data_IF_967654023636
#
_entry.id   IF_967654023636
#
_cell.length_a   1.000
_cell.length_b   1.000
_cell.length_c   1.000
_cell.angle_alpha   90.00
_cell.angle_beta   90.00
_cell.angle_gamma   90.00
#
_symmetry.space_group_name_H-M   'P 1'
#
loop_
_entity.id
_entity.type
_entity.pdbx_description
1 polymer ?
#
# COMPACT_ATOMS: atom_id res chain seq x y z
N UNK A 1 18.98 46.63 33.23
CA UNK A 1 18.65 47.57 32.08
C UNK A 1 18.50 46.59 30.82
N UNK A 2 17.53 46.62 30.43
CA UNK A 2 17.45 46.02 29.12
C UNK A 2 17.79 45.88 28.12
N UNK A 3 18.73 45.26 27.27
CA UNK A 3 19.84 45.68 25.94
C UNK A 3 18.72 45.87 24.78
N UNK A 4 19.18 47.32 24.61
CA UNK A 4 18.23 47.74 23.58
C UNK A 4 18.36 47.50 22.08
N UNK A 5 19.23 46.61 21.88
CA UNK A 5 19.86 45.67 20.34
C UNK A 5 19.05 44.33 20.63
N UNK A 6 18.32 43.66 21.46
CA UNK A 6 17.71 42.50 21.90
C UNK A 6 16.17 42.17 21.25
N UNK A 7 15.57 43.22 21.50
CA UNK A 7 14.56 43.45 20.63
C UNK A 7 14.28 43.47 19.40
N UNK A 8 14.93 44.33 18.49
CA UNK A 8 15.21 44.46 17.04
C UNK A 8 15.94 43.48 16.42
N UNK A 9 16.96 42.48 17.18
CA UNK A 9 17.46 41.44 17.09
C UNK A 9 16.30 40.01 16.88
N UNK A 10 15.88 40.12 17.58
CA UNK A 10 14.71 38.71 17.18
C UNK A 10 13.39 39.46 16.81
N UNK A 11 13.48 40.39 16.33
CA UNK A 11 12.13 40.63 15.64
C UNK A 11 12.40 40.78 13.91
N UNK A 12 13.74 40.52 13.72
CA UNK A 12 14.58 40.59 12.50
C UNK A 12 14.87 39.09 12.07
N UNK A 13 14.91 38.08 13.56
CA UNK A 13 15.19 36.78 13.85
C UNK A 13 13.77 36.10 13.15
N UNK A 14 13.03 36.77 13.69
CA UNK A 14 11.41 36.66 13.44
C UNK A 14 11.03 36.72 12.50
N UNK A 15 11.24 37.70 11.39
CA UNK A 15 11.15 37.90 10.43
C UNK A 15 12.07 37.00 9.15
N UNK A 16 12.83 36.72 9.12
CA UNK A 16 13.83 35.75 8.79
C UNK A 16 12.85 34.37 8.24
N UNK A 17 12.93 33.92 9.98
CA UNK A 17 12.21 31.93 9.96
C UNK A 17 10.64 32.14 9.37
N UNK A 18 10.16 33.42 9.45
CA UNK A 18 8.84 33.80 8.75
C UNK A 18 8.63 33.59 7.14
N UNK A 19 9.63 34.55 6.56
CA UNK A 19 10.17 34.33 5.21
C UNK A 19 10.33 33.27 5.05
N UNK A 20 11.21 32.67 5.05
CA UNK A 20 11.85 31.17 5.10
C UNK A 20 10.92 30.05 5.10
N UNK A 21 9.70 29.92 6.36
CA UNK A 21 8.48 28.91 5.91
C UNK A 21 7.88 29.38 5.07
N UNK A 22 7.43 30.55 4.87
CA UNK A 22 6.88 30.77 3.66
C UNK A 22 7.20 30.67 1.97
N UNK A 23 8.31 30.36 2.14
CA UNK A 23 9.16 29.92 1.02
C UNK A 23 9.27 28.42 0.88
N UNK A 24 9.58 28.08 1.63
CA UNK A 24 9.81 26.48 2.16
C UNK A 24 8.15 25.24 1.70
N UNK A 25 6.80 26.92 2.06
CA UNK A 25 5.36 26.34 1.28
C UNK A 25 5.35 26.02 0.03
N UNK A 26 6.10 27.49 -0.74
CA UNK A 26 5.59 27.45 -1.55
C UNK A 26 6.69 26.55 -2.55
N UNK A 27 7.93 26.86 -2.39
CA UNK A 27 9.04 25.28 -3.16
C UNK A 27 8.37 23.93 -3.15
N UNK A 28 7.36 23.71 -2.19
CA UNK A 28 7.20 22.19 -1.87
C UNK A 28 5.75 22.19 -2.59
N UNK A 29 4.85 23.12 -2.62
CA UNK A 29 3.12 23.18 -3.28
C UNK A 29 3.64 23.47 -4.56
N UNK A 30 4.43 23.81 -5.42
CA UNK A 30 4.49 24.13 -6.45
C UNK A 30 4.62 22.60 -7.41
N UNK A 31 5.54 22.20 -7.19
CA UNK A 31 6.62 20.88 -8.04
C UNK A 31 4.83 19.76 -7.71
N UNK A 32 4.17 19.42 -6.81
CA UNK A 32 2.76 18.90 -6.91
C UNK A 32 1.90 19.13 -7.41
N UNK A 33 1.50 20.59 -7.64
CA UNK A 33 0.03 20.74 -8.58
C UNK A 33 0.92 21.28 -10.27
N UNK A 34 2.21 21.57 -10.44
CA UNK A 34 2.64 21.11 -12.15
C UNK A 34 2.70 19.61 -11.98
N UNK A 35 2.91 18.54 -11.23
CA UNK A 35 2.80 17.48 -11.66
C UNK A 35 1.62 16.89 -11.97
N UNK A 36 0.96 17.10 -11.05
CA UNK A 36 -1.17 17.36 -11.28
C UNK A 36 -2.07 18.02 -12.40
N UNK A 37 -0.89 18.94 -12.58
CA UNK A 37 -1.48 19.78 -14.02
C UNK A 37 -1.08 19.01 -15.26
N UNK A 38 0.21 18.30 -15.15
CA UNK A 38 1.07 17.67 -16.11
C UNK A 38 0.12 16.08 -16.37
N UNK A 39 -0.52 15.18 -15.27
CA UNK A 39 -0.92 14.65 -15.19
C UNK A 39 -2.48 14.64 -15.92
N UNK A 40 -3.39 15.71 -15.53
CA UNK A 40 -4.76 15.78 -16.22
C UNK A 40 -4.46 16.30 -17.87
N UNK A 41 -3.03 17.47 -18.29
CA UNK A 41 -3.15 17.41 -19.75
C UNK A 41 -2.68 16.23 -20.27
N UNK A 42 -2.31 14.86 -19.92
CA UNK A 42 -1.70 13.97 -20.33
C UNK A 42 -2.75 12.75 -20.34
N UNK A 43 -4.05 13.27 -19.31
CA UNK A 43 -4.87 12.03 -19.28
C UNK A 43 -5.95 12.65 -20.37
N UNK A 44 -6.07 13.88 -20.72
CA UNK A 44 -6.99 14.52 -21.42
C UNK A 44 -6.71 14.50 -23.03
N UNK A 45 -4.93 14.60 -23.12
CA UNK A 45 -4.48 14.31 -25.00
C UNK A 45 -4.80 12.45 -24.95
N UNK A 46 -4.36 11.57 -23.97
CA UNK A 46 -4.99 10.44 -24.24
C UNK A 46 -6.37 10.13 -24.29
N UNK A 47 -7.26 11.05 -23.80
CA UNK A 47 -9.06 10.55 -23.69
C UNK A 47 -9.54 11.06 -25.32
N UNK A 48 -8.88 12.29 -25.65
CA UNK A 48 -9.41 12.74 -26.78
C UNK A 48 -8.60 11.75 -28.11
N UNK A 49 -7.40 11.45 -27.93
CA UNK A 49 -7.08 10.43 -28.60
C UNK A 49 -7.92 8.70 -28.94
N UNK A 50 -8.19 8.72 -27.79
CA UNK A 50 -9.23 7.45 -27.44
C UNK A 50 -10.31 7.64 -28.08
N UNK A 51 -10.74 8.78 -27.72
CA UNK A 51 -12.32 8.90 -28.13
C UNK A 51 -12.23 8.77 -30.00
N UNK A 52 -10.91 9.78 -30.10
CA UNK A 52 -10.70 9.80 -31.44
C UNK A 52 -10.69 8.40 -32.60
N UNK A 53 -9.95 7.69 -32.17
CA UNK A 53 -9.42 6.27 -32.52
C UNK A 53 -11.29 5.29 -32.10
N UNK A 54 -12.07 5.91 -31.59
CA UNK A 54 -13.06 4.87 -31.03
C UNK A 54 -14.21 5.59 -32.19
N UNK A 55 -14.06 6.72 -31.96
CA UNK A 55 -15.25 7.16 -33.13
C UNK A 55 -14.93 7.29 -34.74
N UNK A 56 -13.26 7.19 -34.78
CA UNK A 56 -12.65 7.01 -36.26
C UNK A 56 -12.90 4.97 -36.56
N UNK A 57 -13.59 4.45 -35.84
CA UNK A 57 -13.84 2.94 -36.04
C UNK A 57 -15.42 2.82 -37.19
N UNK A 58 -15.25 3.50 -38.57
CA UNK A 58 -16.38 2.92 -39.35
C UNK A 58 -15.82 1.58 -40.13
N UNK A 59 -16.35 0.36 -39.84
CA UNK A 59 -16.42 -0.79 -40.65
C UNK A 59 -16.56 -1.86 -39.87
N UNK A 60 -17.93 -2.10 -39.44
CA UNK A 60 -18.53 -3.06 -38.32
C UNK A 60 -19.21 -3.84 -39.31
N UNK A 61 -18.40 -4.08 -40.94
CA UNK A 61 -18.90 -5.09 -41.96
C UNK A 61 -17.95 -6.24 -42.18
N UNK A 62 -16.48 -5.79 -41.36
CA UNK A 62 -15.57 -7.05 -41.74
C UNK A 62 -15.64 -7.91 -40.17
N UNK A 63 -15.21 -9.17 -40.01
CA UNK A 63 -15.18 -10.03 -39.31
C UNK A 63 -14.34 -9.43 -38.21
N UNK A 64 -13.21 -8.81 -38.56
CA UNK A 64 -11.58 -8.68 -38.15
C UNK A 64 -11.89 -7.60 -37.17
N UNK A 65 -12.63 -6.58 -37.10
CA UNK A 65 -13.04 -5.54 -36.40
C UNK A 65 -13.50 -6.28 -35.03
N UNK A 66 -14.50 -7.03 -35.37
CA UNK A 66 -14.98 -8.08 -33.99
C UNK A 66 -14.14 -8.42 -32.69
N UNK A 67 -12.91 -8.95 -33.87
CA UNK A 67 -11.75 -9.66 -33.23
C UNK A 67 -11.07 -8.89 -32.11
N UNK A 68 -10.56 -7.67 -33.33
CA UNK A 68 -9.80 -6.84 -32.21
C UNK A 68 -10.39 -5.95 -31.12
N UNK A 69 -11.61 -5.60 -31.26
CA UNK A 69 -12.45 -5.05 -30.03
C UNK A 69 -12.91 -5.94 -28.95
N UNK A 70 -12.95 -7.56 -29.48
CA UNK A 70 -12.82 -8.39 -28.24
C UNK A 70 -11.35 -8.80 -27.07
N UNK A 71 -10.61 -8.64 -28.05
CA UNK A 71 -9.29 -8.45 -27.97
C UNK A 71 -9.23 -7.85 -26.84
N UNK A 72 -9.20 -5.84 -26.82
CA UNK A 72 -9.00 -5.19 -26.13
C UNK A 72 -10.18 -5.21 -25.10
N UNK A 73 -11.07 -5.67 -25.07
CA UNK A 73 -12.09 -5.74 -24.38
C UNK A 73 -11.63 -6.53 -23.20
N UNK A 74 -11.41 -7.47 -23.31
CA UNK A 74 -10.43 -8.69 -23.13
C UNK A 74 -9.35 -8.50 -22.12
N UNK A 75 -8.24 -7.67 -22.28
CA UNK A 75 -7.17 -6.72 -21.91
C UNK A 75 -8.08 -5.75 -21.07
N UNK A 76 -8.83 -5.17 -21.03
CA UNK A 76 -8.95 -4.23 -19.94
C UNK A 76 -9.70 -5.16 -19.24
N UNK A 77 -10.32 -5.84 -19.07
CA UNK A 77 -11.29 -7.07 -18.22
C UNK A 77 -9.66 -7.32 -17.24
N UNK A 78 -8.79 -8.01 -18.30
CA UNK A 78 -7.58 -8.52 -17.35
C UNK A 78 -6.87 -7.43 -16.40
N UNK A 79 -6.56 -6.17 -16.77
CA UNK A 79 -6.37 -4.84 -16.24
C UNK A 79 -6.91 -5.16 -14.75
N UNK A 80 -8.42 -4.36 -15.38
CA UNK A 80 -9.43 -4.49 -14.27
C UNK A 80 -8.93 -5.60 -12.92
N UNK A 81 -8.78 -6.46 -13.45
CA UNK A 81 -8.58 -8.22 -12.32
C UNK A 81 -7.76 -8.18 -11.95
N UNK A 82 -6.28 -7.44 -12.20
CA UNK A 82 -5.49 -7.41 -11.52
C UNK A 82 -5.52 -6.04 -10.78
N UNK A 83 -5.58 -4.76 -11.33
CA UNK A 83 -5.73 -3.82 -10.76
C UNK A 83 -6.76 -3.35 -8.71
N UNK A 84 -7.84 -3.57 -9.25
CA UNK A 84 -9.09 -3.96 -8.57
C UNK A 84 -8.89 -5.49 -7.76
N UNK A 85 -8.16 -6.48 -7.51
CA UNK A 85 -8.45 -7.62 -6.74
C UNK A 85 -7.65 -7.10 -5.79
N UNK A 86 -8.00 -7.50 -4.46
CA UNK A 86 -7.62 -7.02 -3.06
C UNK A 86 -6.37 -7.60 -3.10
N UNK A 87 -4.90 -6.89 -2.92
CA UNK A 87 -4.24 -7.79 -2.69
C UNK A 87 -3.63 -8.49 -1.44
N UNK A 88 -3.48 -9.94 -1.64
CA UNK A 88 -3.42 -10.56 0.00
C UNK A 88 -1.81 -10.40 0.42
N UNK A 89 -1.96 -9.96 0.85
CA UNK A 89 -0.48 -9.15 1.97
C UNK A 89 -0.31 -10.82 3.04
N UNK A 90 -0.58 -11.60 3.32
CA UNK A 90 -0.42 -12.63 4.22
C UNK A 90 0.88 -13.21 3.76
N UNK A 91 1.88 -12.76 4.85
CA UNK A 91 3.32 -13.34 4.91
C UNK A 91 3.37 -14.87 6.01
N UNK A 92 4.29 -15.59 5.33
CA UNK A 92 4.25 -16.60 5.99
C UNK A 92 5.14 -16.92 6.59
N UNK A 93 5.37 -17.03 7.68
CA UNK A 93 6.28 -17.24 8.52
C UNK A 93 7.89 -17.56 8.36
N UNK A 94 8.38 -18.08 7.53
CA UNK A 94 9.41 -18.35 6.25
C UNK A 94 9.83 -17.16 5.89
N UNK A 95 9.19 -16.15 5.11
CA UNK A 95 9.08 -14.97 4.54
C UNK A 95 9.88 -14.08 5.63
N UNK A 96 9.11 -13.89 7.07
CA UNK A 96 9.84 -13.10 7.72
C UNK A 96 10.94 -13.54 8.70
N UNK A 97 11.43 -14.81 8.06
CA UNK A 97 12.88 -15.35 8.64
C UNK A 97 12.71 -16.38 10.09
N UNK A 98 11.63 -16.34 10.62
CA UNK A 98 11.08 -17.23 11.52
C UNK A 98 11.23 -18.87 11.47
N UNK A 99 11.70 -19.14 9.98
CA UNK A 99 11.33 -20.44 10.01
C UNK A 99 12.39 -20.76 9.01
N UNK A 100 13.42 -21.64 8.91
CA UNK A 100 14.54 -21.44 7.53
C UNK A 100 14.15 -21.41 6.54
N UNK A 101 14.41 -21.30 5.28
CA UNK A 101 13.93 -21.48 4.00
C UNK A 101 13.64 -22.36 3.37
N UNK A 102 13.15 -23.30 3.48
CA UNK A 102 13.05 -25.39 3.27
C UNK A 102 11.24 -25.48 3.39
N UNK A 103 10.80 -26.61 2.81
CA UNK A 103 10.03 -27.30 3.08
C UNK A 103 9.76 -28.32 3.81
N UNK A 104 10.20 -28.09 5.08
CA UNK A 104 10.29 -28.42 6.01
C UNK A 104 8.63 -29.20 6.73
N UNK A 105 8.65 -29.93 6.77
CA UNK A 105 7.20 -30.99 7.73
C UNK A 105 6.85 -29.85 8.95
N UNK A 106 5.68 -29.97 9.07
CA UNK A 106 5.36 -28.91 10.68
C UNK A 106 6.08 -29.85 11.65
N UNK A 107 6.28 -30.85 11.70
CA UNK A 107 6.95 -31.63 12.79
C UNK A 107 8.57 -31.67 12.75
N UNK A 108 9.44 -31.30 11.43
CA UNK A 108 10.55 -30.60 11.32
C UNK A 108 10.65 -29.62 11.68
N UNK A 109 9.97 -28.47 11.72
CA UNK A 109 9.82 -27.15 12.12
C UNK A 109 9.70 -27.01 13.62
N UNK A 110 8.82 -27.64 14.49
CA UNK A 110 8.36 -28.00 15.79
C UNK A 110 10.05 -28.36 16.46
N UNK A 111 10.27 -29.49 15.87
CA UNK A 111 11.61 -29.98 16.52
C UNK A 111 13.22 -28.90 16.25
N UNK A 112 13.06 -28.04 15.02
CA UNK A 112 14.07 -26.88 14.64
C UNK A 112 13.96 -26.05 16.28
N UNK A 113 12.85 -25.50 16.02
CA UNK A 113 12.55 -24.56 17.06
C UNK A 113 13.07 -25.21 18.38
N UNK A 114 12.42 -26.25 18.68
CA UNK A 114 12.31 -26.88 19.79
C UNK A 114 14.72 -26.95 20.23
N UNK A 115 15.44 -27.23 19.59
CA UNK A 115 16.80 -27.40 18.83
C UNK A 115 17.08 -26.54 18.93
N UNK A 116 17.07 -24.85 18.36
CA UNK A 116 17.15 -23.67 18.62
C UNK A 116 17.19 -22.84 20.12
N UNK A 117 16.30 -23.02 20.44
CA UNK A 117 15.89 -22.50 22.11
C UNK A 117 16.70 -23.54 22.92
N UNK A 118 16.89 -24.97 22.75
CA UNK A 118 17.43 -25.59 23.27
C UNK A 118 19.28 -25.27 23.58
N UNK A 119 19.37 -24.61 21.88
CA UNK A 119 20.73 -24.35 21.95
C UNK A 119 21.38 -22.65 22.57
N UNK A 120 20.59 -22.04 22.99
CA UNK A 120 20.46 -20.67 23.46
C UNK A 120 20.48 -20.07 22.12
N UNK A 121 20.74 -20.13 21.16
CA UNK A 121 20.37 -18.97 19.81
C UNK A 121 19.15 -18.08 20.30
N UNK A 122 19.64 -17.19 20.47
CA UNK A 122 18.36 -15.71 20.61
C UNK A 122 16.89 -15.98 19.60
N UNK A 123 16.54 -16.84 19.74
CA UNK A 123 15.10 -17.01 19.38
C UNK A 123 14.74 -15.61 19.82
N UNK A 124 13.93 -14.51 18.46
CA UNK A 124 13.29 -13.17 19.06
C UNK A 124 12.15 -13.56 19.81
N UNK A 125 11.99 -12.29 20.72
CA UNK A 125 11.00 -12.68 21.53
C UNK A 125 9.28 -13.39 20.81
N UNK A 126 9.16 -14.42 21.55
CA UNK A 126 7.71 -15.11 21.28
C UNK A 126 6.91 -14.59 20.26
N UNK A 127 6.45 -13.36 20.79
CA UNK A 127 5.55 -12.19 20.20
C UNK A 127 6.58 -11.27 20.26
N UNK A 128 6.81 -9.97 19.13
CA UNK A 128 7.64 -9.08 19.22
C UNK A 128 6.44 -8.08 19.79
N UNK A 129 6.35 -6.97 20.54
CA UNK A 129 5.65 -5.41 20.80
C UNK A 129 5.41 -4.71 19.42
N UNK A 130 4.46 -5.36 18.80
CA UNK A 130 3.89 -4.63 17.42
C UNK A 130 2.54 -5.24 16.66
N UNK A 131 1.97 -4.25 15.51
CA UNK A 131 1.38 -4.99 15.14
C UNK A 131 1.00 -6.04 14.44
N UNK A 132 -0.32 -7.13 14.37
CA UNK A 132 -0.64 -8.26 13.45
C UNK A 132 -1.72 -7.75 12.73
N UNK A 133 -1.22 -7.78 11.50
CA UNK A 133 -2.38 -8.07 10.64
C UNK A 133 -3.02 -9.19 11.20
N UNK A 134 -4.65 -9.47 11.19
CA UNK A 134 -4.45 -10.96 11.72
C UNK A 134 -5.58 -11.77 10.30
N UNK A 135 -6.07 -10.57 10.25
CA UNK A 135 -7.40 -11.06 8.40
C UNK A 135 -7.62 -9.69 7.93
N UNK A 136 -7.85 -9.45 6.88
CA UNK A 136 -8.06 -8.61 5.52
C UNK A 136 -9.24 -8.81 5.67
N UNK A 137 -10.21 -7.04 5.36
CA UNK A 137 -11.18 -6.96 5.38
C UNK A 137 -12.42 -7.32 4.42
N UNK A 138 -11.90 -8.16 3.53
CA UNK A 138 -12.56 -8.91 2.39
C UNK A 138 -12.46 -10.49 2.98
N UNK A 139 -12.09 -11.09 3.79
CA UNK A 139 -12.40 -12.51 4.52
C UNK A 139 -13.62 -12.03 5.44
N UNK A 140 -13.76 -11.25 5.94
CA UNK A 140 -14.69 -10.81 6.75
C UNK A 140 -16.36 -10.08 6.36
N UNK A 141 -17.60 -11.14 6.29
CA UNK A 141 -18.30 -10.56 5.88
C UNK A 141 -19.42 -9.81 6.74
N UNK A 142 -19.94 -8.56 5.73
CA UNK A 142 -20.95 -7.37 7.27
C UNK A 142 -21.85 -8.43 8.12
N UNK A 143 -21.59 -8.63 9.31
CA UNK A 143 -22.11 -9.10 9.91
C UNK A 143 -21.81 -10.23 10.55
N UNK A 144 -20.56 -11.21 9.80
CA UNK A 144 -19.97 -12.38 10.30
C UNK A 144 -18.87 -11.98 11.27
N UNK A 145 -18.57 -13.04 12.27
CA UNK A 145 -18.17 -12.94 13.41
C UNK A 145 -17.03 -14.20 13.10
N UNK A 146 -16.02 -14.03 13.25
CA UNK A 146 -14.76 -15.68 13.14
C UNK A 146 -13.91 -15.30 14.24
N UNK A 147 -14.36 -16.82 14.63
CA UNK A 147 -12.90 -16.73 16.34
C UNK A 147 -11.59 -17.25 15.42
N UNK A 148 -10.31 -16.12 15.78
CA UNK A 148 -9.42 -16.38 15.69
C UNK A 148 -8.67 -16.53 16.53
N UNK A 149 -7.84 -17.73 16.62
CA UNK A 149 -6.72 -18.51 17.47
C UNK A 149 -4.89 -17.39 17.06
N UNK A 150 -4.92 -16.61 18.33
CA UNK A 150 -3.84 -15.43 18.03
C UNK A 150 -2.88 -15.88 19.06
N UNK A 151 -1.52 -15.60 19.07
CA UNK A 151 -0.77 -16.14 19.77
C UNK A 151 -0.98 -16.66 21.05
N UNK A 152 -1.89 -18.07 21.10
CA UNK A 152 -1.76 -19.23 21.97
C UNK A 152 -3.42 -18.56 22.66
N UNK A 153 -3.80 -17.18 22.34
CA UNK A 153 -4.98 -17.20 22.97
C UNK A 153 -6.24 -17.20 21.94
N UNK A 154 -7.43 -17.97 22.06
CA UNK A 154 -8.53 -17.96 21.90
C UNK A 154 -9.57 -17.24 22.67
N UNK A 155 -9.58 -15.98 22.34
CA UNK A 155 -11.28 -15.31 23.07
C UNK A 155 -12.77 -15.50 21.93
N UNK A 156 -13.19 -16.68 22.72
CA UNK A 156 -14.43 -16.72 22.62
C UNK A 156 -15.28 -16.03 22.51
N UNK A 157 -16.16 -15.22 21.54
CA UNK A 157 -17.11 -13.99 21.62
C UNK A 157 -18.14 -14.11 22.27
N UNK A 158 -18.97 -13.51 23.04
CA UNK A 158 -19.74 -13.56 24.21
C UNK A 158 -20.66 -13.07 23.17
N UNK A 159 -21.96 -13.58 23.12
CA UNK A 159 -23.20 -13.48 22.66
C UNK A 159 -23.71 -12.25 23.40
N UNK A 160 -23.82 -11.02 22.90
CA UNK A 160 -24.86 -10.26 23.42
C UNK A 160 -26.28 -10.43 22.25
#
# INVERSE_FOLDING_TARGET
MMNKHLLPTLFIAVLIIAVSASVTEKILQIPLLEVGGLWVKAMETAVSRLTGCVTSMPDMTSPWTYVKTSIVVWLLYCAWAVLLRPLNRIRKLGDVGYVAEGAFSTKETANFIQRRKRNGEDLPPFYPNGWFGLMESFCLKKGESQALNVLGESRKKKKR
#
